data_IF_269073582025
#
_entry.id   IF_269073582025
#
_cell.length_a   1.000
_cell.length_b   1.000
_cell.length_c   1.000
_cell.angle_alpha   90.00
_cell.angle_beta   90.00
_cell.angle_gamma   90.00
#
_symmetry.space_group_name_H-M   'P 1'
#
loop_
_entity.id
_entity.type
_entity.pdbx_description
1 polymer ?
#
# COMPACT_ATOMS: atom_id res chain seq x y z
N UNK A 1 14.09 -3.82 4.69
CA UNK A 1 12.68 -4.40 5.42
C UNK A 1 11.85 -5.66 4.89
N UNK A 2 11.38 -6.30 5.29
CA UNK A 2 11.06 -7.90 4.95
C UNK A 2 10.09 -7.48 3.38
N UNK A 3 9.27 -6.35 3.58
CA UNK A 3 8.64 -6.58 2.37
C UNK A 3 9.64 -5.76 1.34
N UNK A 4 10.36 -5.51 1.07
CA UNK A 4 10.77 -5.38 -0.31
C UNK A 4 11.70 -6.33 -0.45
N UNK A 5 12.08 -7.30 0.34
CA UNK A 5 12.76 -8.26 0.34
C UNK A 5 11.75 -9.60 -0.54
N UNK A 6 10.68 -9.52 -0.04
CA UNK A 6 9.73 -10.62 -0.44
C UNK A 6 9.14 -10.24 -1.75
N UNK A 7 8.89 -8.92 -1.92
CA UNK A 7 8.17 -8.63 -3.39
C UNK A 7 9.23 -8.23 -4.15
N UNK A 8 10.57 -8.36 -4.18
CA UNK A 8 11.45 -7.48 -4.53
C UNK A 8 11.49 -6.53 -5.38
N UNK A 9 11.02 -5.25 -4.33
CA UNK A 9 11.05 -4.19 -4.71
C UNK A 9 11.59 -2.82 -3.92
N UNK A 10 11.90 -1.98 -4.77
CA UNK A 10 13.17 -0.87 -4.14
C UNK A 10 12.36 0.36 -3.50
N UNK A 11 12.87 0.25 -2.07
CA UNK A 11 11.92 1.10 -1.35
C UNK A 11 12.36 2.59 -1.83
N UNK A 12 11.37 3.37 -1.96
CA UNK A 12 11.93 4.84 -2.46
C UNK A 12 11.97 5.69 -0.92
N UNK A 13 12.86 6.93 -0.87
CA UNK A 13 13.06 7.40 0.53
C UNK A 13 11.82 7.52 1.24
N UNK A 14 11.57 7.92 2.59
CA UNK A 14 10.77 7.67 3.23
C UNK A 14 10.09 9.25 3.55
N UNK A 15 9.82 10.10 1.93
CA UNK A 15 9.53 11.39 2.20
C UNK A 15 8.76 11.94 0.00
N UNK A 16 8.66 9.98 -0.17
CA UNK A 16 7.77 10.11 -1.58
C UNK A 16 6.44 10.14 -1.13
N UNK A 17 5.66 11.40 -0.97
CA UNK A 17 4.53 12.05 -1.12
C UNK A 17 3.04 10.59 -1.15
N UNK A 18 2.79 9.86 -1.94
CA UNK A 18 2.23 9.26 -2.30
C UNK A 18 2.86 7.42 -2.64
N UNK A 19 3.76 7.31 -2.59
CA UNK A 19 4.44 5.99 -2.90
C UNK A 19 5.46 5.00 -2.33
N UNK A 20 5.41 4.29 -1.61
CA UNK A 20 6.50 3.66 -0.83
C UNK A 20 7.28 2.69 -1.29
N UNK A 21 7.21 2.04 -3.06
CA UNK A 21 8.63 1.40 -3.42
C UNK A 21 8.01 1.23 -4.73
N UNK A 22 9.16 0.98 -5.63
CA UNK A 22 9.30 0.56 -6.88
C UNK A 22 9.49 -0.70 -7.33
N UNK A 23 8.38 -1.11 -7.89
CA UNK A 23 8.79 -2.48 -8.81
C UNK A 23 9.67 -2.83 -9.85
N UNK A 24 10.37 -4.03 -9.54
CA UNK A 24 11.74 -4.07 -11.29
C UNK A 24 10.78 -3.47 -12.29
N UNK A 25 9.64 -3.60 -12.86
CA UNK A 25 8.90 -3.31 -14.18
C UNK A 25 8.79 -1.96 -14.25
N UNK A 26 9.26 -1.05 -12.79
CA UNK A 26 9.33 0.40 -13.43
C UNK A 26 7.52 0.99 -12.32
N UNK A 27 6.72 0.09 -11.77
CA UNK A 27 5.48 0.35 -11.10
C UNK A 27 6.01 0.71 -9.84
N UNK A 28 5.13 2.16 -9.65
CA UNK A 28 4.68 2.50 -8.02
C UNK A 28 3.83 1.92 -7.55
N UNK A 29 4.61 1.08 -6.28
CA UNK A 29 3.96 0.39 -5.32
C UNK A 29 3.56 1.49 -4.06
N UNK A 30 2.65 0.96 -3.75
CA UNK A 30 1.76 1.95 -2.10
C UNK A 30 2.24 0.59 -1.49
N UNK A 31 2.30 0.64 -0.35
CA UNK A 31 2.46 -0.66 0.71
C UNK A 31 1.75 0.32 2.31
N UNK A 32 0.27 -0.46 2.45
CA UNK A 32 -0.32 0.19 3.60
C UNK A 32 -0.56 -0.89 4.37
N UNK A 33 -0.05 -0.30 5.88
CA UNK A 33 0.18 -1.53 6.97
C UNK A 33 -1.21 -1.22 8.35
N UNK A 34 -1.70 -1.96 8.36
CA UNK A 34 -2.69 -1.51 9.13
C UNK A 34 -3.18 -2.78 10.23
N UNK A 35 -3.57 -1.85 11.44
CA UNK A 35 -4.08 -3.21 12.21
C UNK A 35 -6.02 -3.10 12.19
N UNK A 36 -6.01 -2.18 11.72
CA UNK A 36 -7.69 -1.81 11.48
C UNK A 36 -8.38 -2.54 10.08
N UNK A 37 -9.61 -2.41 10.01
CA UNK A 37 -10.65 -3.10 8.96
C UNK A 37 -10.17 -2.28 7.83
N UNK A 38 -9.66 -1.16 7.49
CA UNK A 38 -9.42 -0.56 6.49
C UNK A 38 -8.20 0.31 6.29
N UNK A 39 -8.01 1.10 5.17
CA UNK A 39 -6.95 1.83 4.73
C UNK A 39 -7.40 2.59 3.78
N UNK A 40 -6.38 4.00 4.37
CA UNK A 40 -7.06 5.26 3.87
C UNK A 40 -6.06 5.35 2.12
N UNK A 41 -6.97 5.77 1.11
CA UNK A 41 -5.95 6.12 -0.25
C UNK A 41 -5.88 7.11 -0.25
N UNK A 42 -4.76 8.11 -0.63
CA UNK A 42 -4.65 9.85 -1.16
C UNK A 42 -4.96 9.83 -2.51
N UNK A 43 -5.08 8.95 -3.38
CA UNK A 43 -4.59 8.58 -4.92
C UNK A 43 -5.03 7.34 -5.53
N UNK A 44 -5.16 7.66 -6.21
CA UNK A 44 -5.22 5.53 -7.27
C UNK A 44 -3.58 5.60 -7.60
N UNK A 45 -3.35 4.52 -6.69
CA UNK A 45 -1.81 3.74 -6.61
C UNK A 45 -2.03 2.85 -7.94
N UNK A 46 -0.88 2.45 -8.86
CA UNK A 46 -0.49 1.62 -9.88
C UNK A 46 -0.65 0.42 -9.47
N UNK A 47 -0.09 0.46 -8.03
CA UNK A 47 -0.11 -1.24 -7.60
C UNK A 47 0.22 -0.68 -5.84
N UNK A 48 -1.15 -1.48 -5.08
CA UNK A 48 -1.17 -1.42 -3.51
C UNK A 48 -1.25 -2.99 -2.77
N UNK A 49 -0.16 -2.89 -2.13
CA UNK A 49 0.04 -4.17 -1.00
C UNK A 49 -0.60 -3.46 0.46
N UNK A 50 -1.35 -4.61 0.79
CA UNK A 50 -1.83 -4.38 1.83
C UNK A 50 -1.05 -5.49 2.87
N UNK A 51 -1.21 -5.01 4.15
CA UNK A 51 -0.64 -5.59 5.21
C UNK A 51 -1.13 -5.86 6.37
N UNK A 52 -2.23 -6.90 6.52
CA UNK A 52 -2.58 -6.43 8.01
C UNK A 52 -1.82 -6.90 9.16
N UNK A 53 -1.45 -6.17 10.26
CA UNK A 53 -0.93 -6.33 11.52
C UNK A 53 -1.94 -7.00 12.62
N UNK A 54 -1.28 -8.37 12.89
CA UNK A 54 -1.87 -8.83 13.35
C UNK A 54 -1.46 -8.55 15.43
N UNK A 55 -1.96 -8.66 16.34
CA UNK A 55 -1.41 -8.25 17.80
C UNK A 55 0.03 -9.11 17.96
N UNK A 56 0.33 -10.11 17.57
CA UNK A 56 1.31 -10.58 18.36
C UNK A 56 2.93 -10.21 17.05
N UNK A 57 2.30 -9.21 16.74
CA UNK A 57 2.99 -8.19 15.64
C UNK A 57 3.68 -9.19 14.20
N UNK A 58 3.09 -10.62 14.07
CA UNK A 58 3.01 -10.42 12.86
C UNK A 58 2.16 -9.67 11.35
N UNK A 59 2.82 -9.97 10.20
CA UNK A 59 2.10 -9.35 9.11
C UNK A 59 1.61 -10.12 8.36
N UNK A 60 0.70 -10.23 7.76
CA UNK A 60 -0.24 -10.80 6.73
C UNK A 60 -0.67 -9.87 5.75
N UNK A 61 -0.39 -10.70 4.37
CA UNK A 61 -1.01 -9.78 3.12
C UNK A 61 -2.29 -10.26 2.97
N UNK A 62 -2.78 -9.18 2.61
CA UNK A 62 -4.28 -8.87 2.39
C UNK A 62 -4.84 -8.72 1.69
N UNK A 63 -3.97 -8.04 0.74
CA UNK A 63 -4.15 -7.38 -1.00
C UNK A 63 -3.00 -6.94 -1.60
N UNK A 64 -2.61 -7.65 -2.84
CA UNK A 64 -1.41 -7.26 -3.41
C UNK A 64 -2.09 -7.45 -4.92
N UNK A 65 -2.28 -6.34 -5.65
CA UNK A 65 -2.73 -5.97 -7.02
C UNK A 65 -2.62 -4.61 -7.46
N UNK A 66 -3.35 -4.06 -8.81
CA UNK A 66 -3.79 -3.55 -9.08
C UNK A 66 -4.21 -2.44 -7.99
N UNK A 67 -3.86 -0.98 -8.10
CA UNK A 67 -4.46 0.19 -7.17
C UNK A 67 -5.95 0.29 -7.11
N UNK A 68 -6.33 0.50 -8.44
CA UNK A 68 -7.76 0.96 -9.32
C UNK A 68 -9.17 0.05 -8.62
N UNK A 69 -8.99 -1.18 -8.24
CA UNK A 69 -10.29 -2.01 -7.67
C UNK A 69 -10.18 -1.18 -6.14
N UNK A 70 -8.94 -1.51 -5.34
CA UNK A 70 -9.24 -0.47 -4.13
C UNK A 70 -9.71 0.74 -3.98
N UNK A 71 -9.47 1.42 -5.18
CA UNK A 71 -9.62 3.02 -5.43
C UNK A 71 -10.86 3.37 -6.03
N UNK A 72 -11.91 2.41 -6.76
CA UNK A 72 -12.90 2.39 -7.09
C UNK A 72 -13.97 2.10 -5.99
N UNK A 73 -13.72 0.53 -5.05
CA UNK A 73 -14.30 0.58 -3.66
C UNK A 73 -14.03 1.81 -2.43
N UNK A 74 -12.59 2.48 -2.35
CA UNK A 74 -12.92 3.81 -1.97
C UNK A 74 -13.78 4.71 -2.04
N UNK A 75 -14.88 4.63 -1.69
CA UNK A 75 -16.12 5.72 -1.97
C UNK A 75 -15.56 7.20 -1.72
N UNK A 76 -16.28 8.21 -2.56
CA UNK A 76 -16.11 9.45 -2.61
C UNK A 76 -14.84 9.78 -1.62
N UNK A 77 -13.86 10.77 -1.87
CA UNK A 77 -13.27 11.31 -1.31
C UNK A 77 -13.34 12.11 -0.32
N UNK A 78 -13.83 12.03 0.57
CA UNK A 78 -14.22 13.31 1.88
C UNK A 78 -13.11 14.15 2.31
N UNK A 79 -13.66 15.19 1.10
CA UNK A 79 -12.41 16.17 1.51
C UNK A 79 -12.56 16.92 2.70
N UNK A 80 -11.84 16.37 3.64
CA UNK A 80 -12.38 17.51 5.32
C UNK A 80 -11.92 18.40 4.70
N UNK A 81 -13.36 19.63 5.17
CA UNK A 81 -13.01 21.31 4.99
C UNK A 81 -12.74 21.53 6.03
#
# INVERSE_FOLDING_TARGET
MLAAHRYGLELLPASAENHDATAHDGRLVQIKATRRRSVSLYGEPQHLIVLALAEDGSAREIYNGPGAMPWESAGRMQKNG
#
